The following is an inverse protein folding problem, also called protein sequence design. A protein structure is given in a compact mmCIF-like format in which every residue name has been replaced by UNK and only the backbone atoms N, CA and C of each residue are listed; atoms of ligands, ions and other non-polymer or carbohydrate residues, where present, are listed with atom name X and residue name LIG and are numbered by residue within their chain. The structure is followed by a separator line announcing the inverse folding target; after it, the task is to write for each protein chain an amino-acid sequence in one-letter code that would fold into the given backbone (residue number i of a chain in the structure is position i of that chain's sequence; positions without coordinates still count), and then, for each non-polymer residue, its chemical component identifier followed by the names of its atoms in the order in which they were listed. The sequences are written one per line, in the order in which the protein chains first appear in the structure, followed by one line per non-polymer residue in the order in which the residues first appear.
data_IF_903084933678
#
_entry.id   IF_903084933678
#
_cell.length_a   1.000
_cell.length_b   1.000
_cell.length_c   1.000
_cell.angle_alpha   90.00
_cell.angle_beta   90.00
_cell.angle_gamma   90.00
#
_symmetry.space_group_name_H-M   'P 1'
#
loop_
_entity.id
_entity.type
_entity.pdbx_description
1 polymer ?
#
# COMPACT_ATOMS: atom_id res chain seq x y z
N UNK A 1 -12.38 -21.61 -2.75
CA UNK A 1 -12.32 -20.56 -2.23
C UNK A 1 -11.51 -19.22 -3.23
N UNK A 2 -12.90 -18.33 -3.78
CA UNK A 2 -12.01 -16.94 -5.00
C UNK A 2 -11.09 -16.71 -4.67
N UNK A 3 -10.10 -16.49 -5.64
CA UNK A 3 -9.73 -15.34 -5.24
C UNK A 3 -9.66 -13.95 -5.28
N UNK A 4 -8.78 -13.17 -3.99
CA UNK A 4 -9.53 -11.64 -4.09
C UNK A 4 -8.33 -10.71 -4.71
N UNK A 5 -7.53 -11.35 -5.24
CA UNK A 5 -6.45 -10.74 -5.89
C UNK A 5 -5.93 -11.34 -6.83
N UNK A 6 -5.22 -11.72 -8.11
CA UNK A 6 -4.89 -12.11 -9.55
C UNK A 6 -3.85 -11.11 -10.05
N UNK A 7 -2.87 -11.20 -10.64
CA UNK A 7 -1.55 -11.02 -11.32
C UNK A 7 -1.48 -11.94 -12.80
N UNK A 8 -1.94 -11.87 -13.87
CA UNK A 8 -1.57 -12.84 -14.92
C UNK A 8 -0.84 -12.45 -15.99
N UNK A 9 0.20 -13.02 -16.08
CA UNK A 9 1.30 -12.95 -17.43
C UNK A 9 1.81 -11.44 -16.69
N UNK A 10 2.11 -10.76 -15.95
CA UNK A 10 2.91 -9.84 -15.70
C UNK A 10 3.94 -9.58 -16.29
N UNK A 11 4.57 -8.93 -17.50
CA UNK A 11 5.68 -8.75 -17.95
C UNK A 11 6.17 -7.19 -17.70
N UNK A 12 7.40 -7.04 -17.21
CA UNK A 12 7.87 -5.78 -17.01
C UNK A 12 9.54 -5.48 -17.11
N UNK A 13 9.59 -4.89 -18.60
CA UNK A 13 11.12 -4.45 -18.77
C UNK A 13 11.60 -3.25 -18.71
N UNK A 14 12.64 -3.07 -17.99
CA UNK A 14 13.49 -1.96 -18.21
C UNK A 14 14.73 -2.35 -19.08
N UNK A 15 15.74 -0.82 -19.14
CA UNK A 15 16.51 -1.00 -20.11
C UNK A 15 17.55 -2.36 -19.74
N UNK A 16 17.48 -2.91 -20.71
CA UNK A 16 18.38 -4.15 -20.08
C UNK A 16 18.79 -5.30 -19.13
N UNK A 17 17.41 -5.15 -18.29
CA UNK A 17 16.67 -6.08 -17.75
C UNK A 17 15.26 -6.66 -17.97
N UNK A 18 15.28 -8.42 -17.77
CA UNK A 18 13.58 -8.24 -18.17
C UNK A 18 13.58 -8.35 -16.44
N UNK A 19 12.74 -7.78 -15.67
CA UNK A 19 12.34 -7.65 -14.08
C UNK A 19 11.77 -8.64 -14.14
N UNK A 20 10.40 -8.92 -14.92
CA UNK A 20 9.30 -9.68 -14.57
C UNK A 20 8.90 -10.38 -16.34
N UNK A 21 8.70 -11.58 -16.22
CA UNK A 21 8.59 -12.62 -17.58
C UNK A 21 7.41 -13.66 -16.73
N UNK A 22 6.58 -13.27 -17.48
CA UNK A 22 4.80 -13.72 -17.65
C UNK A 22 4.80 -14.06 -16.21
N UNK A 23 4.62 -13.46 -15.46
CA UNK A 23 4.94 -13.73 -13.67
C UNK A 23 3.17 -14.00 -13.83
N UNK A 24 3.14 -14.71 -12.52
CA UNK A 24 1.82 -14.91 -11.92
C UNK A 24 1.99 -14.95 -10.55
N UNK A 25 0.89 -13.95 -10.15
CA UNK A 25 0.55 -14.14 -8.27
C UNK A 25 -0.77 -14.01 -8.16
N UNK A 26 -1.35 -15.19 -7.10
CA UNK A 26 -2.93 -15.44 -6.72
C UNK A 26 -2.68 -15.11 -5.21
N UNK A 27 -3.35 -14.71 -4.90
CA UNK A 27 -4.33 -14.64 -3.20
C UNK A 27 -5.42 -14.64 -3.01
N UNK A 28 -5.96 -15.75 -2.29
CA UNK A 28 -6.98 -15.71 -1.89
C UNK A 28 -7.75 -15.13 -0.52
N UNK A 29 -8.69 -15.12 -0.21
CA UNK A 29 -9.78 -14.38 0.72
C UNK A 29 -8.79 -15.02 1.94
N UNK A 30 -8.71 -13.62 3.09
CA UNK A 30 -7.91 -14.57 4.47
C UNK A 30 -6.63 -15.12 4.52
N UNK A 31 -5.84 -15.13 3.25
CA UNK A 31 -4.72 -15.67 2.84
C UNK A 31 -3.80 -14.68 3.55
N UNK A 32 -2.49 -15.29 3.95
CA UNK A 32 -1.42 -14.41 4.44
C UNK A 32 -0.51 -15.17 3.36
N UNK A 33 -0.02 -14.62 2.51
CA UNK A 33 0.92 -15.75 0.88
C UNK A 33 2.31 -14.26 1.37
N UNK A 34 3.20 -15.73 1.45
CA UNK A 34 4.50 -15.03 1.10
C UNK A 34 5.30 -14.58 0.30
N UNK A 35 5.68 -13.98 -0.77
CA UNK A 35 6.22 -13.74 -1.91
C UNK A 35 8.27 -14.18 -1.46
N UNK A 36 8.77 -15.36 -1.80
CA UNK A 36 10.19 -15.39 -1.51
C UNK A 36 11.08 -15.49 -2.82
N UNK A 37 12.26 -15.32 -2.75
CA UNK A 37 12.79 -15.24 -3.65
C UNK A 37 14.23 -14.40 -3.62
N UNK A 38 15.22 -14.85 -4.47
CA UNK A 38 16.77 -13.59 -4.03
C UNK A 38 16.55 -12.56 -4.38
N UNK A 39 17.71 -11.73 -4.06
CA UNK A 39 17.55 -9.85 -4.51
C UNK A 39 17.79 -9.81 -6.08
N UNK A 40 16.74 -9.29 -6.31
CA UNK A 40 16.95 -8.95 -8.13
C UNK A 40 15.71 -9.91 -8.63
N UNK A 41 15.13 -10.81 -8.14
CA UNK A 41 13.72 -11.59 -8.67
C UNK A 41 12.87 -11.05 -9.35
N UNK A 42 12.52 -9.77 -9.08
CA UNK A 42 11.52 -8.97 -9.24
C UNK A 42 10.20 -9.19 -8.64
N UNK A 43 10.54 -9.67 -7.33
CA UNK A 43 9.34 -9.06 -6.02
C UNK A 43 8.95 -7.71 -5.89
N UNK A 44 9.74 -6.70 -5.83
CA UNK A 44 9.46 -5.60 -5.83
C UNK A 44 8.99 -4.75 -6.99
N UNK A 45 8.97 -5.14 -8.00
CA UNK A 45 9.05 -4.70 -8.98
C UNK A 45 7.46 -5.16 -9.44
N UNK A 46 7.09 -6.19 -9.01
CA UNK A 46 5.88 -6.96 -9.10
C UNK A 46 5.11 -6.46 -8.32
N UNK A 47 5.32 -6.53 -7.13
CA UNK A 47 4.73 -5.42 -5.86
C UNK A 47 4.35 -3.87 -6.02
N UNK A 48 5.23 -3.10 -6.99
CA UNK A 48 5.54 -1.92 -7.65
C UNK A 48 4.39 -1.56 -8.54
N UNK A 49 4.31 -2.81 -9.43
CA UNK A 49 2.96 -3.07 -9.92
C UNK A 49 1.51 -2.79 -9.73
N UNK A 50 1.48 -3.59 -8.53
CA UNK A 50 0.10 -4.26 -7.90
C UNK A 50 -0.24 -2.82 -7.34
N UNK A 51 0.75 -1.92 -6.86
CA UNK A 51 0.62 -0.74 -6.05
C UNK A 51 0.71 0.30 -6.69
N UNK A 52 0.37 0.01 -8.44
CA UNK A 52 0.08 1.37 -9.13
C UNK A 52 1.85 2.36 -9.45
N UNK A 53 3.03 1.85 -8.78
CA UNK A 53 4.14 2.58 -8.90
C UNK A 53 4.65 2.69 -10.38
N UNK A 54 4.65 1.36 -10.82
CA UNK A 54 4.90 0.63 -12.31
C UNK A 54 3.84 0.38 -13.06
N UNK A 55 3.67 0.44 -14.34
CA UNK A 55 2.99 0.05 -15.20
C UNK A 55 3.41 -1.43 -15.86
N UNK A 56 2.70 -2.41 -15.89
CA UNK A 56 3.35 -3.56 -16.60
C UNK A 56 3.24 -3.44 -17.88
N UNK A 57 4.15 -3.88 -19.25
CA UNK A 57 4.58 -3.47 -20.14
C UNK A 57 2.99 -4.75 -21.26
N UNK A 58 2.89 -6.02 -20.17
CA UNK A 58 1.94 -7.11 -20.68
C UNK A 58 1.26 -7.52 -19.35
N UNK A 59 0.50 -7.76 -19.48
CA UNK A 59 -0.68 -9.15 -18.78
C UNK A 59 -2.00 -8.11 -17.78
N UNK A 60 -2.55 -8.76 -16.87
CA UNK A 60 -3.31 -7.92 -16.30
C UNK A 60 -3.35 -8.27 -14.74
N UNK A 61 -4.19 -7.22 -13.83
CA UNK A 61 -4.55 -7.51 -12.67
C UNK A 61 -5.74 -7.17 -12.51
N UNK A 62 -6.70 -8.23 -11.62
CA UNK A 62 -8.16 -8.75 -11.32
C UNK A 62 -7.80 -8.82 -10.04
N UNK A 63 -9.38 -7.68 -9.35
CA UNK A 63 -9.59 -7.83 -8.04
C UNK A 63 -10.83 -8.06 -7.94
N UNK A 64 -11.32 -9.11 -6.85
CA UNK A 64 -12.64 -9.64 -6.67
C UNK A 64 -12.77 -10.59 -8.10
N UNK A 65 -12.13 -11.06 -9.14
CA UNK A 65 -12.56 -11.54 -10.67
C UNK A 65 -12.71 -10.54 -11.27
N UNK A 66 -12.56 -8.82 -11.23
CA UNK A 66 -12.59 -7.87 -11.99
C UNK A 66 -11.34 -7.89 -12.58
N UNK A 67 -11.41 -7.14 -13.94
CA UNK A 67 -9.98 -6.64 -14.33
C UNK A 67 -10.20 -5.69 -13.95
N UNK A 68 -8.90 -4.67 -13.20
CA UNK A 68 -8.77 -3.35 -13.02
C UNK A 68 -7.21 -3.07 -14.08
N UNK A 69 -7.41 -1.87 -13.94
CA UNK A 69 -6.19 -1.05 -14.21
C UNK A 69 -5.61 0.22 -13.03
N UNK A 70 -4.48 -0.13 -12.57
CA UNK A 70 -3.80 0.71 -11.83
C UNK A 70 -2.77 1.20 -12.36
N UNK A 71 -2.97 3.01 -12.48
CA UNK A 71 -2.73 3.81 -12.94
C UNK A 71 -1.73 4.35 -11.33
N UNK A 72 -2.20 4.64 -10.59
CA UNK A 72 -1.53 5.08 -9.04
C UNK A 72 -2.03 4.62 -7.91
N UNK A 73 -0.81 5.29 -6.77
CA UNK A 73 -1.52 4.29 -5.41
C UNK A 73 -2.63 4.38 -4.86
N UNK A 74 -3.11 6.01 -5.76
CA UNK A 74 -4.59 6.17 -4.81
C UNK A 74 -5.58 5.52 -5.75
N UNK A 75 -5.21 5.16 -6.99
CA UNK A 75 -6.12 3.61 -7.94
C UNK A 75 -6.04 2.03 -7.08
N UNK A 76 -4.77 2.40 -6.50
CA UNK A 76 -4.68 0.73 -5.89
C UNK A 76 -5.66 0.75 -4.55
N UNK A 77 -5.14 2.08 -4.04
CA UNK A 77 -6.53 2.08 -2.52
C UNK A 77 -7.73 2.26 -2.93
N UNK A 78 -8.41 2.22 -3.82
CA UNK A 78 -9.30 2.64 -4.20
C UNK A 78 -10.19 1.07 -4.76
N UNK A 79 -9.22 0.44 -4.97
CA UNK A 79 -9.61 -1.25 -5.37
C UNK A 79 -9.10 -2.16 -3.22
N UNK A 80 -8.57 -1.22 -2.89
CA UNK A 80 -8.30 -1.52 -1.55
C UNK A 80 -7.08 -2.69 -1.17
N UNK A 81 -6.16 -2.08 -2.23
CA UNK A 81 -5.02 -2.47 -2.05
C UNK A 81 -3.89 -1.56 -1.22
N UNK A 82 -3.81 -1.45 -0.02
CA UNK A 82 -2.29 -0.86 0.75
C UNK A 82 -0.95 -1.57 0.70
N UNK A 83 -0.13 -0.87 0.96
CA UNK A 83 1.16 -0.91 0.92
C UNK A 83 1.70 -0.73 1.73
N UNK A 84 2.91 -1.16 2.92
CA UNK A 84 3.60 -0.75 3.48
C UNK A 84 5.29 -0.61 3.04
N UNK A 85 5.65 0.52 2.85
CA UNK A 85 6.87 0.64 2.39
C UNK A 85 8.50 0.06 3.30
N UNK A 86 8.91 -0.40 2.51
CA UNK A 86 10.58 -0.38 3.41
C UNK A 86 11.02 0.27 4.28
N UNK A 87 10.71 1.79 3.63
CA UNK A 87 11.17 3.00 4.08
C UNK A 87 10.08 3.60 5.12
N UNK A 88 9.63 4.07 5.69
CA UNK A 88 8.70 4.88 6.11
C UNK A 88 9.07 6.21 5.97
N UNK A 89 8.74 7.28 4.95
CA UNK A 89 8.89 8.62 4.94
C UNK A 89 7.81 9.33 5.71
N UNK A 90 8.16 8.89 7.23
CA UNK A 90 7.60 9.72 8.56
C UNK A 90 8.13 11.41 8.45
N UNK A 91 7.47 11.83 8.98
CA UNK A 91 8.19 13.64 9.12
C UNK A 91 8.43 13.94 10.33
N UNK A 92 9.72 13.87 10.86
CA UNK A 92 10.05 13.38 12.31
C UNK A 92 9.23 15.13 13.28
N UNK A 93 8.83 15.81 13.01
CA UNK A 93 8.83 16.96 13.22
C UNK A 93 7.33 17.16 13.24
N UNK A 94 7.06 16.36 12.26
CA UNK A 94 4.87 16.30 12.97
C UNK A 94 4.57 15.12 14.00
N UNK A 95 3.35 15.93 14.62
CA UNK A 95 2.65 14.97 15.33
C UNK A 95 2.50 13.53 14.41
N UNK A 96 1.89 12.48 15.25
CA UNK A 96 1.27 10.69 14.37
C UNK A 96 0.04 11.74 13.93
N UNK A 97 -0.60 12.55 14.46
CA UNK A 97 -2.08 13.02 13.49
C UNK A 97 -1.56 13.65 12.29
N UNK A 98 -0.30 14.40 12.23
CA UNK A 98 -0.22 15.16 11.31
C UNK A 98 0.23 14.03 10.10
N UNK A 99 1.34 13.14 10.49
CA UNK A 99 1.73 12.40 9.70
C UNK A 99 1.05 11.63 8.93
N UNK A 100 -0.50 11.10 10.14
CA UNK A 100 -1.48 10.07 8.94
C UNK A 100 -2.30 10.82 7.92
N UNK A 101 -2.71 12.47 8.33
CA UNK A 101 -3.69 13.28 7.68
C UNK A 101 -2.94 13.10 6.18
N UNK A 102 -1.51 13.19 5.92
CA UNK A 102 -0.75 13.62 4.82
C UNK A 102 -1.38 12.33 4.15
N UNK A 103 -1.73 13.61 2.70
CA UNK A 103 -1.71 12.47 1.53
C UNK A 103 -3.76 12.15 1.75
N UNK A 104 -4.48 11.99 2.72
CA UNK A 104 -5.96 11.95 2.97
C UNK A 104 -6.39 12.81 4.22
N UNK A 105 -6.32 13.64 3.59
CA UNK A 105 -6.63 15.49 4.67
C UNK A 105 -8.25 15.36 4.54
N UNK A 106 -8.48 14.86 5.80
CA UNK A 106 -9.96 14.67 6.52
C UNK A 106 -10.16 16.75 6.71
N UNK A 107 -11.30 16.91 5.58
CA UNK A 107 -11.46 18.53 5.83
C UNK A 107 -12.39 18.75 6.71
N UNK A 108 -12.50 19.48 7.64
CA UNK A 108 -13.68 20.27 7.77
C UNK A 108 -14.02 22.12 7.39
N UNK A 109 -14.43 21.99 6.13
CA UNK A 109 -14.20 23.38 5.69
C UNK A 109 -13.21 23.62 5.27
N UNK A 110 -12.31 24.63 5.01
CA UNK A 110 -11.34 25.36 4.41
C UNK A 110 -9.74 24.47 5.10
N UNK A 111 -10.25 23.92 6.71
CA UNK A 111 -9.05 23.47 7.87
C UNK A 111 -9.31 22.15 7.58
N UNK A 112 -8.05 21.50 7.71
CA UNK A 112 -7.59 19.83 8.50
C UNK A 112 -8.75 19.49 9.56
N UNK A 113 -9.31 18.42 9.58
CA UNK A 113 -9.68 17.52 10.41
C UNK A 113 -8.59 16.91 11.45
N UNK A 114 -8.12 17.53 12.39
CA UNK A 114 -7.13 16.65 12.85
C UNK A 114 -7.50 15.50 14.20
N UNK A 115 -8.58 16.51 14.54
CA UNK A 115 -9.46 15.61 15.66
C UNK A 115 -10.16 14.50 15.43
N UNK A 116 -10.59 14.53 13.86
CA UNK A 116 -11.02 13.14 13.48
C UNK A 116 -10.64 12.21 12.98
N UNK A 117 -9.11 12.48 12.61
CA UNK A 117 -7.97 11.70 12.53
C UNK A 117 -7.51 11.14 14.21
N UNK A 118 -7.03 12.18 15.11
CA UNK A 118 -7.14 11.49 16.62
C UNK A 118 -7.67 10.65 17.23
N UNK A 119 -9.05 10.88 16.96
CA UNK A 119 -10.17 9.92 17.24
C UNK A 119 -10.00 8.52 16.65
N UNK A 120 -9.95 8.47 15.54
CA UNK A 120 -9.39 7.23 14.53
C UNK A 120 -8.16 6.59 15.09
N UNK A 121 -7.09 6.79 15.68
CA UNK A 121 -5.81 6.89 16.19
C UNK A 121 -6.34 6.07 17.30
N UNK A 122 -6.41 6.97 18.32
CA UNK A 122 -7.10 6.22 19.34
C UNK A 122 -7.62 5.31 19.48
N UNK A 123 -8.37 4.82 18.64
CA UNK A 123 -9.77 3.86 18.51
C UNK A 123 -8.87 2.24 18.24
N UNK A 124 -7.87 2.79 16.99
CA UNK A 124 -7.14 1.78 16.65
C UNK A 124 -6.06 1.11 17.34
N UNK A 125 -5.73 2.44 18.12
CA UNK A 125 -4.68 2.06 18.99
C UNK A 125 -4.92 0.84 20.50
N UNK A 126 -6.58 1.08 20.81
CA UNK A 126 -7.05 0.44 21.59
C UNK A 126 -7.36 -0.80 21.03
N UNK A 127 -8.07 -0.97 20.19
CA UNK A 127 -8.37 -2.53 19.37
C UNK A 127 -7.13 -3.18 18.97
N UNK A 128 -6.16 -2.35 18.64
CA UNK A 128 -4.73 -3.67 18.57
C UNK A 128 -3.96 -3.70 19.79
N UNK A 129 -4.36 -2.88 20.42
CA UNK A 129 -3.44 -3.09 22.12
C UNK A 129 -1.90 -1.71 22.45
N UNK A 130 -2.10 -0.91 20.74
CA UNK A 130 -0.88 -0.69 20.72
C UNK A 130 -0.67 0.66 21.32
N UNK A 131 0.24 1.20 22.53
CA UNK A 131 0.27 2.66 22.68
C UNK A 131 1.06 3.72 21.72
N UNK A 132 -0.08 4.19 20.88
CA UNK A 132 -0.06 5.64 19.91
C UNK A 132 -0.98 6.59 20.37
N UNK A 133 -0.22 7.92 20.92
CA UNK A 133 -1.09 9.03 21.29
C UNK A 133 -0.89 10.01 20.04
N UNK A 134 -1.47 10.45 19.68
CA UNK A 134 -1.51 11.31 17.92
C UNK A 134 -1.36 12.67 18.34
N UNK A 135 -1.17 13.21 19.72
CA UNK A 135 -0.42 14.34 19.92
C UNK A 135 1.26 14.01 19.68
N UNK A 136 1.73 12.87 20.28
CA UNK A 136 3.38 12.56 20.10
C UNK A 136 3.97 13.03 18.91
N UNK A 137 4.61 13.82 18.90
CA UNK A 137 5.62 14.05 17.77
C UNK A 137 6.51 12.44 17.35
N UNK A 138 6.65 12.31 16.33
CA UNK A 138 6.85 11.24 15.33
C UNK A 138 7.95 10.88 15.87
N UNK A 139 9.19 11.70 15.60
CA UNK A 139 10.63 11.77 16.52
C UNK A 139 10.39 10.97 18.27
N UNK A 140 9.38 10.93 18.60
CA UNK A 140 9.30 10.40 20.36
C UNK A 140 8.93 9.07 19.86
N UNK A 141 8.42 8.77 18.97
CA UNK A 141 7.66 7.27 18.64
C UNK A 141 8.70 6.32 18.16
N UNK A 142 9.36 5.54 18.93
CA UNK A 142 10.72 4.67 18.64
C UNK A 142 9.81 3.47 19.05
#
# INVERSE_FOLDING_TARGET
MSNILEMQNITKRFPGVLANDKANFQLKRGEIHVLLGENGAGKTTLMNILYGLLQPDEGEIRINGEAVKIHSPLDALAHGVGMVHQHFMLVPNMTVAQNVAIGKEPRKGPFLDLEKVSRRIRELSREFGVDLEPDRYMWQVS
#
